data_IF_200364126056
#
_entry.id   IF_200364126056
#
_cell.length_a   1.000
_cell.length_b   1.000
_cell.length_c   1.000
_cell.angle_alpha   90.00
_cell.angle_beta   90.00
_cell.angle_gamma   90.00
#
_symmetry.space_group_name_H-M   'P 1'
#
loop_
_entity.id
_entity.type
_entity.pdbx_description
1 polymer ?
#
# COMPACT_ATOMS: atom_id res chain seq x y z
N UNK A 1 -12.51 -25.46 16.52
CA UNK A 1 -12.60 -25.35 17.56
C UNK A 1 -12.15 -23.72 17.36
N UNK A 2 -12.83 -22.14 17.96
CA UNK A 2 -12.20 -21.04 17.86
C UNK A 2 -10.99 -21.27 18.75
N UNK A 3 -9.58 -21.13 18.49
CA UNK A 3 -8.68 -20.86 19.53
C UNK A 3 -8.91 -19.90 20.52
N UNK A 4 -8.70 -20.28 21.91
CA UNK A 4 -8.55 -19.24 22.71
C UNK A 4 -7.64 -17.82 22.58
N UNK A 5 -7.48 -17.08 23.04
CA UNK A 5 -6.97 -15.78 22.77
C UNK A 5 -5.73 -16.07 23.56
N UNK A 6 -5.06 -16.70 24.27
CA UNK A 6 -3.60 -17.35 24.67
C UNK A 6 -3.53 -18.21 23.97
N UNK A 7 -4.00 -19.12 23.12
CA UNK A 7 -3.80 -20.29 21.93
C UNK A 7 -2.40 -19.94 21.56
N UNK A 8 -1.05 -20.76 22.08
CA UNK A 8 0.27 -20.49 21.07
C UNK A 8 -0.15 -20.53 19.15
N UNK A 9 -1.06 -21.21 18.64
CA UNK A 9 -1.19 -20.85 17.73
C UNK A 9 -1.76 -19.42 17.26
N UNK A 10 -2.36 -19.14 17.85
CA UNK A 10 -2.50 -17.27 17.38
C UNK A 10 -1.38 -16.49 17.69
N UNK A 11 -0.35 -16.79 18.19
CA UNK A 11 0.66 -16.93 18.94
C UNK A 11 2.16 -16.83 17.98
N UNK A 12 1.92 -17.17 16.74
CA UNK A 12 3.15 -17.55 15.84
C UNK A 12 3.40 -16.14 14.57
N UNK A 13 4.49 -15.99 14.76
CA UNK A 13 5.05 -14.49 13.95
C UNK A 13 4.99 -15.16 12.43
N UNK A 14 3.69 -14.93 11.90
CA UNK A 14 3.49 -14.75 10.54
C UNK A 14 4.39 -14.03 9.76
N UNK A 15 4.22 -14.47 8.35
CA UNK A 15 4.64 -13.56 7.34
C UNK A 15 4.01 -11.98 7.46
N UNK A 16 2.47 -12.56 7.12
CA UNK A 16 1.55 -11.51 7.26
C UNK A 16 2.00 -10.07 8.37
N UNK A 17 1.75 -10.52 9.09
CA UNK A 17 2.47 -10.36 10.69
C UNK A 17 3.39 -9.23 10.59
N UNK A 18 4.35 -9.68 9.73
CA UNK A 18 5.93 -8.80 9.87
C UNK A 18 5.28 -8.06 8.73
N UNK A 19 4.88 -8.46 7.82
CA UNK A 19 4.77 -7.26 6.49
C UNK A 19 3.89 -5.94 7.46
N UNK A 20 2.48 -6.00 8.07
CA UNK A 20 1.85 -5.23 8.86
C UNK A 20 3.18 -4.61 9.70
N UNK A 21 3.71 -5.06 11.12
CA UNK A 21 5.23 -4.42 11.85
C UNK A 21 5.85 -3.60 10.94
N UNK A 22 5.76 -4.05 9.91
CA UNK A 22 6.96 -2.84 9.00
C UNK A 22 6.30 -2.16 8.48
N UNK A 23 5.45 -2.19 8.23
CA UNK A 23 4.44 -0.74 7.04
C UNK A 23 4.59 0.02 8.47
N UNK A 24 3.50 -0.21 9.43
CA UNK A 24 3.31 0.05 10.76
C UNK A 24 4.98 0.97 11.64
N UNK A 25 5.63 -0.03 11.63
CA UNK A 25 7.12 0.51 12.15
C UNK A 25 7.82 1.99 11.42
N UNK A 26 7.68 1.63 10.27
CA UNK A 26 8.57 2.58 9.07
C UNK A 26 7.34 4.13 9.46
N UNK A 27 5.88 3.79 9.38
CA UNK A 27 5.10 5.01 9.31
C UNK A 27 5.45 5.70 10.85
N UNK A 28 5.36 4.82 11.69
CA UNK A 28 5.36 5.67 13.45
C UNK A 28 7.13 6.22 13.65
N UNK A 29 7.22 5.76 12.68
CA UNK A 29 9.02 6.40 13.14
C UNK A 29 9.04 7.50 12.36
N UNK A 30 8.48 7.89 11.02
CA UNK A 30 8.03 8.80 10.53
C UNK A 30 7.64 10.35 10.97
N UNK A 31 6.69 9.40 11.13
CA UNK A 31 5.63 10.48 12.32
C UNK A 31 5.53 10.78 13.25
N UNK A 32 6.10 9.79 14.19
CA UNK A 32 6.89 10.75 15.60
C UNK A 32 8.22 11.49 15.16
N UNK A 33 8.64 11.19 14.11
CA UNK A 33 9.80 12.34 13.77
C UNK A 33 9.43 13.76 13.77
N UNK A 34 8.43 13.75 13.41
CA UNK A 34 8.02 15.36 12.55
C UNK A 34 7.09 15.62 13.57
N UNK A 35 6.02 14.91 14.89
CA UNK A 35 5.33 15.71 15.30
C UNK A 35 6.06 15.48 16.39
N UNK A 36 7.15 14.79 17.04
CA UNK A 36 7.70 14.97 18.10
C UNK A 36 8.78 15.83 18.20
N UNK A 37 8.87 16.68 17.42
CA UNK A 37 9.79 18.31 17.20
C UNK A 37 8.84 19.07 17.85
N UNK A 38 7.88 18.64 17.93
CA UNK A 38 6.48 20.17 18.39
C UNK A 38 5.88 19.61 19.26
N UNK A 39 5.37 18.35 19.40
CA UNK A 39 4.38 18.06 20.08
C UNK A 39 4.60 17.28 20.96
N UNK A 40 4.26 16.73 22.60
CA UNK A 40 4.03 15.66 23.09
C UNK A 40 3.21 14.01 22.55
N UNK A 41 3.47 13.13 22.30
CA UNK A 41 3.01 11.71 21.70
C UNK A 41 2.41 10.93 21.98
N UNK A 42 1.23 10.72 21.66
CA UNK A 42 0.13 9.54 22.54
C UNK A 42 0.11 8.92 21.07
N UNK A 43 0.60 7.23 21.75
CA UNK A 43 0.47 6.06 21.16
C UNK A 43 -0.23 5.18 21.51
N UNK A 44 -1.10 4.82 20.46
CA UNK A 44 -2.21 3.66 21.48
C UNK A 44 -1.70 2.41 20.31
N UNK A 45 -1.43 1.44 21.12
CA UNK A 45 -1.94 0.03 20.90
C UNK A 45 -2.71 -0.44 21.15
N UNK A 46 -4.29 -0.40 20.64
CA UNK A 46 -5.52 -0.66 20.95
C UNK A 46 -5.54 -2.33 21.28
N UNK A 47 -4.64 -3.23 20.69
CA UNK A 47 -4.76 -4.71 20.71
C UNK A 47 -2.82 -5.31 20.81
N UNK A 48 -2.46 -4.63 22.32
CA UNK A 48 -1.86 -4.63 22.18
C UNK A 48 -0.54 -6.58 22.26
N UNK A 49 -1.69 -7.59 22.81
CA UNK A 49 -1.39 -8.35 22.98
C UNK A 49 -0.18 -9.09 24.05
N UNK A 50 0.09 -9.93 23.88
CA UNK A 50 1.40 -10.71 24.80
C UNK A 50 2.70 -9.45 24.79
N UNK A 51 3.28 -9.04 24.15
CA UNK A 51 4.06 -8.32 24.20
C UNK A 51 5.22 -8.97 23.13
N UNK A 52 5.31 -10.08 23.06
CA UNK A 52 5.96 -10.94 22.18
C UNK A 52 5.58 -12.37 21.38
N UNK A 53 6.00 -12.64 20.46
CA UNK A 53 5.55 -14.06 19.57
C UNK A 53 6.10 -15.43 20.29
N UNK A 54 5.63 -16.13 19.96
CA UNK A 54 6.39 -17.77 20.78
C UNK A 54 8.01 -17.92 20.28
N UNK A 55 8.40 -17.23 19.05
CA UNK A 55 9.93 -17.58 18.59
C UNK A 55 10.32 -16.70 19.17
N UNK A 56 10.49 -15.74 20.40
CA UNK A 56 10.55 -14.52 20.62
C UNK A 56 11.04 -13.14 20.31
N UNK A 57 9.63 -13.59 18.49
CA UNK A 57 9.50 -11.94 17.98
C UNK A 57 8.76 -10.69 18.68
N UNK A 58 9.35 -9.77 18.21
CA UNK A 58 8.80 -8.44 18.99
C UNK A 58 7.22 -8.36 18.51
N UNK A 59 5.99 -8.16 19.91
CA UNK A 59 5.11 -7.08 18.89
C UNK A 59 4.77 -6.13 18.78
N UNK A 60 4.34 -5.32 18.57
CA UNK A 60 3.88 -4.20 18.41
C UNK A 60 4.36 -3.05 19.47
N UNK A 61 3.88 -3.47 20.89
CA UNK A 61 4.21 -2.92 21.91
C UNK A 61 5.74 -2.54 21.79
N UNK A 62 6.50 -3.53 22.18
CA UNK A 62 7.89 -3.12 22.17
C UNK A 62 8.34 -2.88 21.02
N UNK A 63 8.38 -2.98 19.57
CA UNK A 63 8.68 -2.08 18.92
C UNK A 63 8.26 -0.46 18.79
N UNK A 64 7.07 -0.21 19.16
CA UNK A 64 6.99 1.11 19.25
C UNK A 64 7.85 2.04 20.53
N UNK A 65 8.27 0.92 21.71
CA UNK A 65 9.11 1.46 22.16
C UNK A 65 10.44 1.49 22.00
N UNK A 66 10.74 0.95 21.31
CA UNK A 66 12.19 0.27 20.26
C UNK A 66 12.21 1.36 19.63
N UNK A 67 11.63 1.97 18.75
CA UNK A 67 11.74 3.25 17.57
C UNK A 67 11.73 4.40 18.36
N UNK A 68 10.66 4.94 19.44
CA UNK A 68 10.86 6.15 20.39
C UNK A 68 12.19 6.51 21.15
N UNK A 69 13.00 5.29 21.79
CA UNK A 69 14.24 5.54 22.17
C UNK A 69 15.14 5.51 21.31
N UNK A 70 15.21 4.62 19.52
CA UNK A 70 15.93 5.01 18.93
C UNK A 70 15.57 6.58 18.32
N UNK A 71 14.84 7.37 18.35
CA UNK A 71 14.65 8.50 18.22
C UNK A 71 15.07 9.36 19.07
N UNK A 72 14.97 8.96 20.17
CA UNK A 72 15.35 10.12 21.37
C UNK A 72 16.65 10.18 21.52
N UNK A 73 17.60 9.04 21.73
CA UNK A 73 18.96 8.58 21.14
C UNK A 73 19.62 9.44 20.28
N UNK A 74 19.04 9.37 19.06
CA UNK A 74 19.91 9.99 17.76
C UNK A 74 19.52 11.40 17.31
N UNK A 75 18.43 12.02 18.02
CA UNK A 75 17.34 13.41 17.47
C UNK A 75 17.19 14.10 18.82
N UNK A 76 17.02 13.46 19.98
CA UNK A 76 16.85 14.46 21.02
C UNK A 76 15.16 14.68 21.47
N UNK A 77 14.38 14.20 20.51
CA UNK A 77 13.12 14.03 20.93
C UNK A 77 11.91 12.17 20.54
N UNK A 78 10.98 12.67 21.04
CA UNK A 78 10.00 13.43 20.86
C UNK A 78 10.84 14.33 22.74
N UNK A 79 10.12 15.48 22.87
CA UNK A 79 9.89 16.00 24.58
C UNK A 79 9.63 14.88 25.24
N UNK A 80 8.49 14.49 25.41
CA UNK A 80 7.60 13.59 25.93
C UNK A 80 6.64 12.51 25.25
N UNK A 81 6.84 11.42 25.31
CA UNK A 81 5.52 10.55 25.13
C UNK A 81 4.89 9.39 26.11
N UNK A 82 3.53 9.25 25.55
CA UNK A 82 2.98 8.36 26.04
C UNK A 82 2.31 7.51 25.26
N UNK A 83 3.05 5.87 25.91
CA UNK A 83 2.23 4.94 25.17
C UNK A 83 1.29 4.56 26.40
N UNK A 84 0.29 3.59 25.40
CA UNK A 84 -1.00 3.00 26.15
C UNK A 84 -1.39 1.55 25.01
N UNK A 85 -1.00 0.80 26.26
CA UNK A 85 -1.03 -0.45 25.28
C UNK A 85 -2.10 -1.42 26.01
N UNK A 86 -3.31 -1.77 25.85
CA UNK A 86 -4.62 -2.37 25.41
C UNK A 86 -4.24 -3.90 25.22
N UNK A 87 -5.08 -4.60 26.43
CA UNK A 87 -5.10 -6.09 26.36
C UNK A 87 -6.18 -6.60 26.50
N UNK A 88 -7.27 -7.30 26.54
CA UNK A 88 -8.31 -7.56 27.32
C UNK A 88 -8.33 -8.88 27.80
N UNK A 89 -7.28 -9.88 27.06
CA UNK A 89 -7.14 -10.89 27.91
C UNK A 89 -6.43 -10.97 28.87
N UNK A 90 -6.68 -11.42 29.90
CA UNK A 90 -5.61 -11.32 31.77
C UNK A 90 -4.64 -11.93 31.50
N UNK A 91 -3.90 -12.91 30.80
CA UNK A 91 -2.75 -13.98 30.40
C UNK A 91 -1.88 -13.36 29.79
N UNK A 92 -2.64 -12.64 28.57
CA UNK A 92 -1.90 -11.87 27.47
C UNK A 92 -1.17 -10.34 27.84
N UNK A 93 -2.33 -9.86 28.65
CA UNK A 93 -1.68 -8.64 29.53
C UNK A 93 -1.30 -8.92 30.48
N UNK A 94 -1.01 -9.71 31.29
CA UNK A 94 -0.27 -10.13 32.19
C UNK A 94 1.39 -10.40 31.86
N UNK A 95 1.15 -11.38 31.01
CA UNK A 95 2.56 -11.64 30.11
C UNK A 95 3.32 -10.05 29.69
N UNK A 96 2.51 -9.41 28.86
CA UNK A 96 2.58 -8.12 28.43
C UNK A 96 3.62 -6.88 29.36
N UNK A 97 2.98 -7.06 30.57
CA UNK A 97 3.30 -6.00 31.56
C UNK A 97 5.00 -6.47 32.09
N UNK A 98 5.40 -7.88 32.14
CA UNK A 98 6.44 -8.98 32.09
C UNK A 98 7.35 -8.03 31.41
N UNK A 99 7.05 -8.29 29.84
CA UNK A 99 7.62 -7.37 28.84
C UNK A 99 8.06 -5.80 29.21
N UNK A 100 7.04 -5.40 29.70
CA UNK A 100 7.26 -3.61 29.98
C UNK A 100 8.07 -3.49 31.06
N UNK A 101 8.01 -4.43 32.04
CA UNK A 101 9.18 -4.50 33.17
C UNK A 101 10.37 -4.57 33.01
N UNK A 102 10.57 -5.66 31.95
CA UNK A 102 12.05 -5.81 31.63
C UNK A 102 12.69 -4.95 30.38
N UNK A 103 11.56 -4.37 29.62
CA UNK A 103 12.10 -3.25 28.95
C UNK A 103 12.34 -2.03 29.87
N UNK A 104 11.66 -1.69 31.00
CA UNK A 104 12.27 0.06 31.77
C UNK A 104 13.39 -0.90 32.75
N UNK A 105 13.35 -2.16 33.05
CA UNK A 105 15.07 -2.64 33.74
C UNK A 105 15.89 -2.57 32.52
N UNK A 106 15.81 -2.46 31.43
CA UNK A 106 16.76 -2.94 30.16
C UNK A 106 17.29 -0.90 29.68
N UNK A 107 16.39 -0.54 30.66
CA UNK A 107 16.58 0.95 29.70
C UNK A 107 16.54 2.23 30.54
N UNK A 108 17.89 2.64 30.26
CA UNK A 108 17.64 3.94 31.40
C UNK A 108 17.44 5.46 30.84
N UNK A 109 16.99 6.65 32.18
CA UNK A 109 16.76 7.59 31.44
C UNK A 109 15.45 7.56 30.76
N UNK A 110 13.99 7.03 31.19
CA UNK A 110 12.93 7.37 30.42
C UNK A 110 12.02 8.08 31.04
N UNK A 111 12.42 9.23 31.32
CA UNK A 111 11.55 9.92 32.80
C UNK A 111 10.54 10.72 31.31
N UNK A 112 10.83 10.93 30.16
CA UNK A 112 10.49 11.95 29.03
C UNK A 112 9.39 10.60 28.65
N UNK A 113 9.01 9.31 29.01
CA UNK A 113 8.07 7.87 28.15
C UNK A 113 7.71 7.80 29.34
N UNK A 114 6.15 8.03 29.09
CA UNK A 114 5.04 7.50 30.10
C UNK A 114 4.63 5.72 29.39
N UNK A 115 4.90 4.43 30.19
CA UNK A 115 3.96 3.37 29.77
C UNK A 115 2.83 2.93 30.38
N UNK A 116 2.33 2.71 30.07
CA UNK A 116 0.71 2.60 30.88
C UNK A 116 -0.07 1.15 29.58
N UNK A 117 -0.31 -0.01 30.88
CA UNK A 117 -0.69 -1.25 30.37
C UNK A 117 -2.11 -1.10 29.96
N UNK A 118 -3.67 -1.30 29.77
CA UNK A 118 -5.04 -1.97 30.22
C UNK A 118 -5.48 -2.79 30.14
N UNK A 119 -5.59 -3.95 31.59
CA UNK A 119 -6.47 -5.28 30.92
C UNK A 119 -7.95 -4.72 30.78
N UNK A 120 -8.25 -4.44 29.51
CA UNK A 120 -10.02 -4.37 28.97
C UNK A 120 -10.05 -4.27 27.86
N UNK A 121 -11.05 -4.38 26.85
CA UNK A 121 -11.49 -3.83 26.20
C UNK A 121 -11.09 -2.34 25.48
N UNK A 122 -10.65 -2.09 23.96
CA UNK A 122 -10.21 -0.55 23.80
C UNK A 122 -11.42 -0.04 24.12
N UNK A 123 -12.65 -0.01 23.63
CA UNK A 123 -13.75 0.84 23.53
C UNK A 123 -14.31 1.37 24.81
N UNK A 124 -13.89 0.78 26.16
CA UNK A 124 -14.18 1.11 27.40
C UNK A 124 -13.05 1.62 28.39
N UNK A 125 -11.65 1.65 27.54
CA UNK A 125 -10.70 2.47 27.84
C UNK A 125 -10.20 3.86 27.20
N UNK A 126 -10.98 3.62 26.19
CA UNK A 126 -11.04 5.01 25.34
C UNK A 126 -11.80 6.30 25.81
N UNK A 127 -12.68 5.80 26.95
CA UNK A 127 -13.61 7.07 27.01
C UNK A 127 -13.31 7.32 28.76
N UNK A 128 -12.71 6.28 29.39
CA UNK A 128 -11.92 6.88 30.40
C UNK A 128 -10.83 7.45 30.06
N UNK A 129 -9.58 7.26 29.40
CA UNK A 129 -8.80 7.96 28.37
C UNK A 129 -8.53 9.40 28.21
N UNK A 130 -10.30 9.53 27.67
CA UNK A 130 -10.51 10.78 27.00
C UNK A 130 -11.04 11.75 28.36
N UNK A 131 -11.39 11.11 29.16
CA UNK A 131 -11.67 11.68 30.54
C UNK A 131 -10.75 12.04 31.28
N UNK A 132 -10.07 11.55 31.40
CA UNK A 132 -8.77 11.48 32.19
C UNK A 132 -7.31 12.68 31.66
N UNK A 133 -7.74 12.70 29.96
CA UNK A 133 -6.46 13.64 29.22
C UNK A 133 -7.11 14.52 28.94
N UNK A 134 -8.43 14.57 28.53
CA UNK A 134 -9.07 16.10 27.85
C UNK A 134 -8.80 16.13 26.45
N UNK A 135 -8.07 17.65 26.57
CA UNK A 135 -7.38 18.04 24.84
C UNK A 135 -6.25 17.65 25.02
N UNK A 136 -5.45 17.01 25.78
CA UNK A 136 -4.10 16.37 25.57
C UNK A 136 -3.51 15.16 24.50
N UNK A 137 -5.28 14.73 24.31
CA UNK A 137 -4.58 13.30 22.86
C UNK A 137 -4.97 14.38 21.69
N UNK A 138 -4.43 15.60 21.84
CA UNK A 138 -4.20 16.28 20.60
C UNK A 138 -3.10 15.85 19.47
N UNK A 139 -2.10 14.86 19.98
CA UNK A 139 -1.30 14.71 18.90
C UNK A 139 -1.37 12.94 19.19
N UNK A 140 -2.46 12.26 18.33
CA UNK A 140 -2.72 10.84 18.94
C UNK A 140 -1.99 9.74 17.54
N UNK A 141 -1.75 8.67 17.84
CA UNK A 141 -1.51 7.46 16.84
C UNK A 141 -2.24 6.56 17.27
N UNK A 142 -3.27 5.81 16.60
CA UNK A 142 -4.19 5.00 17.07
C UNK A 142 -4.26 3.68 16.37
N UNK A 143 -3.28 2.61 16.53
CA UNK A 143 -2.87 1.36 15.96
C UNK A 143 -4.70 0.16 16.44
N UNK A 144 -4.93 0.65 15.55
CA UNK A 144 -6.20 -0.86 15.70
C UNK A 144 -6.03 -2.01 14.90
N UNK A 145 -5.65 -3.44 15.58
CA UNK A 145 -5.43 -4.49 15.24
C UNK A 145 -6.50 -5.53 16.10
N UNK A 146 -7.72 -5.78 15.47
CA UNK A 146 -8.15 -6.79 16.53
C UNK A 146 -8.11 -8.40 15.43
N UNK A 147 -8.47 -8.63 16.59
CA UNK A 147 -8.29 -10.55 15.81
C UNK A 147 -10.31 -10.87 15.39
N UNK A 148 -10.12 -10.54 13.93
CA UNK A 148 -11.91 -10.65 13.21
C UNK A 148 -12.69 -8.93 13.23
N UNK A 149 -13.32 -8.64 13.43
CA UNK A 149 -14.39 -7.35 12.95
C UNK A 149 -14.71 -6.70 14.30
N UNK A 150 -14.85 -7.78 15.49
CA UNK A 150 -15.71 -7.55 16.70
C UNK A 150 -15.15 -6.31 17.24
N UNK A 151 -15.94 -5.73 17.82
CA UNK A 151 -14.94 -4.52 19.15
C UNK A 151 -14.92 -2.97 18.96
N UNK A 152 -14.60 -3.14 17.18
CA UNK A 152 -14.60 -1.87 16.60
C UNK A 152 -15.57 -1.25 16.06
N UNK A 153 -16.20 -0.47 16.70
CA UNK A 153 -17.73 0.37 16.32
C UNK A 153 -16.73 1.60 15.27
N UNK A 154 -17.95 1.62 14.56
CA UNK A 154 -17.41 3.22 13.53
C UNK A 154 -17.68 4.55 14.42
N UNK A 155 -18.58 4.65 15.27
CA UNK A 155 -18.50 5.64 15.98
C UNK A 155 -17.13 5.64 17.05
N UNK A 156 -16.88 4.25 17.40
CA UNK A 156 -15.35 4.65 17.99
C UNK A 156 -14.39 5.74 16.92
N UNK A 157 -14.37 4.88 16.27
CA UNK A 157 -12.90 5.58 15.37
C UNK A 157 -13.66 7.14 14.37
N UNK A 158 -14.75 7.76 15.00
CA UNK A 158 -14.98 8.99 14.34
C UNK A 158 -14.46 9.83 16.03
N UNK A 159 -14.86 9.38 17.34
CA UNK A 159 -14.36 9.85 18.41
C UNK A 159 -12.88 10.09 18.27
N UNK A 160 -12.36 9.28 17.85
CA UNK A 160 -10.64 9.20 17.54
C UNK A 160 -10.33 10.42 16.51
N UNK A 161 -11.20 10.29 15.60
CA UNK A 161 -10.13 11.05 14.33
C UNK A 161 -11.43 12.82 14.28
N UNK A 162 -12.00 12.79 15.91
CA UNK A 162 -11.90 14.10 16.03
C UNK A 162 -11.05 15.28 16.32
N UNK A 163 -10.55 14.60 16.91
CA UNK A 163 -9.25 15.25 17.15
C UNK A 163 -8.27 15.38 16.09
N UNK A 164 -7.56 16.53 16.91
CA UNK A 164 -5.84 17.37 16.17
C UNK A 164 -5.29 16.71 15.64
N UNK A 165 -4.75 16.43 14.63
CA UNK A 165 -3.52 15.82 14.34
C UNK A 165 -3.46 13.91 14.70
N UNK A 166 -4.28 13.64 14.94
CA UNK A 166 -4.54 12.51 15.06
C UNK A 166 -4.85 11.18 13.90
N UNK A 167 -4.09 10.11 13.76
CA UNK A 167 -4.34 9.32 12.90
C UNK A 167 -4.20 7.93 13.28
N UNK A 168 -5.02 7.09 12.56
CA UNK A 168 -5.50 5.47 13.05
C UNK A 168 -5.46 4.91 11.91
N UNK A 169 -4.10 3.60 12.07
CA UNK A 169 -4.35 2.29 11.24
C UNK A 169 -5.39 1.49 11.96
N UNK A 170 -5.90 0.60 10.64
CA UNK A 170 -6.87 -0.17 10.86
C UNK A 170 -7.11 -1.67 10.06
N UNK A 171 -6.65 -2.62 10.79
CA UNK A 171 -6.61 -3.81 10.30
C UNK A 171 -7.99 -4.27 10.06
N UNK A 172 -8.45 -4.59 8.90
CA UNK A 172 -10.20 -4.88 8.41
C UNK A 172 -9.73 -6.33 7.42
N UNK A 173 -10.68 -7.15 8.35
CA UNK A 173 -10.34 -8.53 8.04
C UNK A 173 -12.10 -8.81 6.79
N UNK A 174 -11.60 -8.51 5.61
CA UNK A 174 -12.57 -8.51 4.44
C UNK A 174 -13.36 -9.69 4.28
N UNK A 175 -12.07 -10.53 4.26
CA UNK A 175 -12.49 -12.00 4.13
C UNK A 175 -13.99 -12.47 5.21
N UNK A 176 -13.28 -11.81 6.65
CA UNK A 176 -14.25 -12.48 7.87
C UNK A 176 -15.59 -11.58 8.03
N UNK A 177 -15.73 -10.33 7.52
CA UNK A 177 -16.67 -9.82 7.15
C UNK A 177 -17.28 -10.89 6.24
N UNK A 178 -16.89 -10.64 5.01
CA UNK A 178 -17.64 -11.45 3.77
C UNK A 178 -18.33 -12.77 4.34
N UNK A 179 -17.67 -13.87 5.40
CA UNK A 179 -18.13 -14.91 5.86
C UNK A 179 -19.27 -14.39 6.68
N UNK A 180 -19.35 -13.80 7.90
CA UNK A 180 -20.42 -13.21 8.56
C UNK A 180 -21.34 -12.46 7.97
N UNK A 181 -21.20 -11.86 7.03
CA UNK A 181 -22.01 -10.90 6.16
C UNK A 181 -23.69 -11.19 6.51
N UNK A 182 -24.02 -12.74 6.42
CA UNK A 182 -25.44 -13.10 6.39
C UNK A 182 -25.22 -13.92 7.89
N UNK A 183 -24.82 -13.83 9.05
CA UNK A 183 -25.11 -14.94 9.66
C UNK A 183 -25.91 -14.05 11.19
N UNK A 184 -26.93 -14.06 11.62
CA UNK A 184 -27.90 -13.53 12.62
C UNK A 184 -26.69 -13.01 13.72
N UNK A 185 -26.49 -13.57 14.36
CA UNK A 185 -25.21 -13.73 15.45
C UNK A 185 -24.48 -12.68 15.11
N UNK A 186 -23.93 -12.15 14.18
CA UNK A 186 -22.85 -11.04 14.08
C UNK A 186 -23.43 -10.07 13.24
N UNK A 187 -24.95 -9.60 13.33
CA UNK A 187 -25.22 -8.48 12.43
C UNK A 187 -24.80 -7.43 12.99
N UNK A 188 -24.85 -7.44 14.62
CA UNK A 188 -24.89 -6.00 15.13
C UNK A 188 -23.56 -5.89 15.08
N UNK A 189 -22.31 -6.68 15.48
CA UNK A 189 -21.20 -6.56 14.94
C UNK A 189 -20.37 -5.82 13.70
N UNK A 190 -21.53 -6.13 12.52
CA UNK A 190 -21.60 -5.95 11.23
C UNK A 190 -22.18 -4.49 11.18
N UNK A 191 -23.27 -4.18 11.63
CA UNK A 191 -23.61 -2.81 11.60
C UNK A 191 -22.15 -1.83 12.25
N UNK A 192 -22.36 -2.09 13.33
CA UNK A 192 -21.14 -1.54 14.66
C UNK A 192 -20.23 -0.83 13.43
N UNK A 193 -19.60 -1.99 12.88
CA UNK A 193 -18.56 -1.52 12.10
C UNK A 193 -18.53 -1.07 10.75
N UNK A 194 -19.88 -0.91 10.12
CA UNK A 194 -20.05 -0.24 8.78
C UNK A 194 -20.80 1.06 9.64
N UNK A 195 -21.26 1.69 10.87
CA UNK A 195 -21.87 2.33 11.30
C UNK A 195 -22.98 3.20 10.55
N UNK A 196 -23.64 1.63 9.64
CA UNK A 196 -24.98 1.49 8.95
C UNK A 196 -25.76 0.21 8.92
N UNK A 197 -27.37 0.30 9.08
CA UNK A 197 -27.88 -1.24 9.27
C UNK A 197 -27.79 -1.17 7.41
N UNK A 198 -28.15 -2.45 6.94
CA UNK A 198 -28.64 -2.91 5.86
C UNK A 198 -27.26 -3.05 4.62
N UNK A 199 -26.00 -3.19 5.72
CA UNK A 199 -24.70 -3.44 4.64
C UNK A 199 -25.08 -4.37 4.12
N UNK A 200 -25.85 -5.40 3.73
CA UNK A 200 -25.56 -6.68 3.03
C UNK A 200 -26.92 -6.11 1.73
N UNK A 201 -27.15 -5.43 1.84
CA UNK A 201 -28.00 -5.16 0.76
C UNK A 201 -27.85 -3.90 0.04
N UNK A 202 -27.26 -2.83 0.57
CA UNK A 202 -26.32 -1.71 0.25
C UNK A 202 -25.09 -2.05 -0.40
N UNK A 203 -24.35 -3.25 -0.78
CA UNK A 203 -23.72 -4.26 -1.55
C UNK A 203 -24.24 -4.61 -2.70
N UNK A 204 -25.34 -4.55 -2.78
CA UNK A 204 -25.92 -4.92 -4.47
C UNK A 204 -26.20 -3.86 -4.88
N UNK A 205 -26.33 -2.78 -4.50
CA UNK A 205 -26.76 -1.23 -4.85
C UNK A 205 -25.48 -0.70 -5.71
N UNK A 206 -26.00 0.61 -6.82
CA UNK A 206 -23.98 1.20 -6.73
C UNK A 206 -24.10 2.26 -5.91
N UNK A 207 -22.59 2.59 -5.82
CA UNK A 207 -22.11 2.07 -6.66
C UNK A 207 -20.90 0.87 -6.56
N UNK A 208 -21.35 0.42 -5.65
CA UNK A 208 -21.02 -1.29 -5.28
C UNK A 208 -21.53 -2.57 -5.84
N UNK A 209 -22.78 -2.66 -6.94
CA UNK A 209 -22.99 -3.34 -7.55
C UNK A 209 -21.56 -3.65 -9.20
N UNK A 210 -21.76 -4.71 -9.38
CA UNK A 210 -21.26 -5.26 -10.27
C UNK A 210 -19.12 -5.43 -9.55
N UNK A 211 -19.37 -4.84 -8.55
CA UNK A 211 -18.10 -5.11 -8.28
C UNK A 211 -17.38 -6.25 -7.77
N UNK A 212 -15.86 -6.81 -7.62
CA UNK A 212 -15.73 -8.61 -6.47
C UNK A 212 -16.30 -7.94 -5.48
N UNK A 213 -16.76 -8.96 -5.01
CA UNK A 213 -17.39 -8.93 -3.39
C UNK A 213 -16.44 -8.34 -2.05
N UNK A 214 -14.81 -8.52 -2.69
CA UNK A 214 -13.97 -8.04 -1.60
C UNK A 214 -13.92 -6.72 -1.74
N UNK A 215 -14.14 -5.96 -3.22
CA UNK A 215 -13.96 -4.92 -3.33
C UNK A 215 -15.10 -3.56 -2.50
N UNK A 216 -16.51 -4.62 -3.14
CA UNK A 216 -17.83 -4.11 -2.64
C UNK A 216 -17.64 -3.53 -1.04
N UNK A 217 -17.35 -4.58 -0.21
CA UNK A 217 -16.68 -4.80 1.00
C UNK A 217 -15.52 -3.63 1.52
N UNK A 218 -14.52 -3.60 0.65
CA UNK A 218 -14.12 -2.51 1.22
C UNK A 218 -14.19 -1.29 1.02
N UNK A 219 -14.48 -1.17 -0.58
CA UNK A 219 -15.34 0.37 -0.55
C UNK A 219 -16.56 0.90 -0.13
N UNK A 220 -17.05 0.06 0.54
CA UNK A 220 -18.40 0.39 1.08
C UNK A 220 -17.95 1.13 2.74
N UNK A 221 -16.89 0.14 3.27
CA UNK A 221 -16.32 0.31 4.56
C UNK A 221 -15.57 1.73 4.57
N UNK A 222 -14.88 2.12 3.52
CA UNK A 222 -14.30 3.47 3.27
C UNK A 222 -15.20 4.79 2.83
N UNK A 223 -15.95 4.34 2.09
CA UNK A 223 -17.35 5.43 2.22
C UNK A 223 -17.76 5.74 3.39
N UNK A 224 -17.98 4.40 4.44
CA UNK A 224 -18.76 4.93 5.71
C UNK A 224 -17.54 5.64 6.29
N UNK A 225 -16.62 5.39 6.28
CA UNK A 225 -15.35 5.73 7.10
C UNK A 225 -15.35 7.53 6.76
N UNK A 226 -15.09 7.75 5.06
CA UNK A 226 -15.68 9.20 4.96
C UNK A 226 -17.14 9.88 5.56
N UNK A 227 -18.17 9.17 5.41
CA UNK A 227 -19.27 10.12 5.30
C UNK A 227 -19.51 10.14 6.99
N UNK A 228 -19.39 8.88 7.15
CA UNK A 228 -19.65 8.89 9.17
C UNK A 228 -18.73 9.87 10.58
N UNK A 229 -17.09 9.51 9.56
CA UNK A 229 -16.02 10.30 10.57
C UNK A 229 -15.80 11.65 10.12
N UNK A 230 -16.01 11.93 8.50
CA UNK A 230 -15.47 13.29 8.05
C UNK A 230 -14.15 13.15 7.54
N UNK A 231 -13.39 11.73 7.85
CA UNK A 231 -11.98 11.85 7.30
C UNK A 231 -11.59 12.17 6.23
N UNK A 232 -10.42 13.15 5.88
CA UNK A 232 -10.15 13.30 4.71
C UNK A 232 -9.62 12.35 3.91
N UNK A 233 -8.89 11.09 4.53
CA UNK A 233 -8.04 10.81 3.55
C UNK A 233 -8.04 9.03 4.25
N UNK A 234 -8.15 8.19 3.34
CA UNK A 234 -8.40 6.72 3.56
C UNK A 234 -6.95 6.09 2.33
N UNK A 235 -6.32 4.68 3.33
CA UNK A 235 -5.38 4.52 1.98
C UNK A 235 -5.05 3.22 2.55
N UNK A 236 -5.66 2.16 1.70
CA UNK A 236 -5.89 1.08 2.38
C UNK A 236 -5.04 0.16 1.68
N UNK A 237 -4.26 -1.06 2.24
CA UNK A 237 -3.29 -1.42 1.77
C UNK A 237 -3.45 -3.26 2.16
N UNK A 238 -3.09 -3.64 0.71
CA UNK A 238 -3.74 -5.33 0.88
C UNK A 238 -3.01 -6.34 0.84
N UNK A 239 -2.86 -6.88 2.24
CA UNK A 239 -2.06 -8.01 2.65
C UNK A 239 -2.54 -9.21 1.85
N UNK A 240 -1.54 -10.12 1.68
CA UNK A 240 -1.79 -11.27 1.12
C UNK A 240 -0.89 -12.54 1.38
N UNK A 241 -1.52 -13.93 1.58
CA UNK A 241 -1.09 -14.61 1.93
C UNK A 241 0.25 -15.27 0.42
N UNK A 242 1.28 -15.61 0.88
CA UNK A 242 2.10 -16.07 -0.32
C UNK A 242 1.99 -17.40 -1.07
N UNK A 243 0.90 -18.31 -0.63
CA UNK A 243 0.57 -19.58 -1.37
C UNK A 243 -0.20 -19.49 -2.26
N UNK A 244 -1.49 -18.11 -2.46
CA UNK A 244 -2.81 -18.29 -2.92
C UNK A 244 -2.54 -17.10 -3.54
N UNK A 245 -2.41 -16.01 -3.21
CA UNK A 245 -2.78 -15.05 -3.54
C UNK A 245 -3.85 -13.87 -2.55
N UNK A 246 -4.52 -14.99 -2.11
CA UNK A 246 -5.92 -14.95 -0.92
C UNK A 246 -5.44 -13.53 -0.24
N UNK A 247 -6.51 -12.73 0.15
CA UNK A 247 -6.30 -11.29 0.36
C UNK A 247 -6.49 -11.97 2.61
N UNK A 248 -5.34 -11.68 2.95
CA UNK A 248 -5.61 -12.00 4.42
C UNK A 248 -6.41 -11.03 5.01
N UNK A 249 -5.56 -9.82 4.94
CA UNK A 249 -6.54 -8.47 5.16
C UNK A 249 -6.28 -6.90 4.86
N UNK A 250 -6.91 -5.81 4.89
CA UNK A 250 -6.38 -4.72 4.51
C UNK A 250 -5.71 -3.91 5.65
N UNK A 251 -4.69 -3.53 5.77
CA UNK A 251 -4.21 -2.44 6.57
C UNK A 251 -4.42 -0.83 6.24
N UNK A 252 -5.63 0.15 6.63
CA UNK A 252 -6.35 1.03 5.99
C UNK A 252 -6.20 2.12 7.37
N UNK A 253 -4.99 3.06 6.59
CA UNK A 253 -4.61 4.37 7.07
C UNK A 253 -5.84 4.98 7.19
N UNK A 254 -6.13 6.39 8.23
CA UNK A 254 -6.66 7.49 8.09
C UNK A 254 -6.48 7.96 8.95
N UNK A 255 -6.05 9.77 8.01
CA UNK A 255 -6.16 10.61 8.40
C UNK A 255 -6.66 12.07 7.73
N UNK A 256 -6.64 13.05 8.46
CA UNK A 256 -7.28 14.32 8.25
C UNK A 256 -6.29 15.42 7.37
N UNK A 257 -5.00 14.50 7.89
CA UNK A 257 -3.61 15.80 7.56
C UNK A 257 -2.87 15.48 5.90
N UNK A 258 -2.79 16.07 4.93
CA UNK A 258 -2.62 16.09 3.65
C UNK A 258 -0.87 15.56 3.87
N UNK A 259 -0.05 15.76 4.34
CA UNK A 259 1.13 15.51 4.47
C UNK A 259 1.42 13.82 5.54
N UNK A 260 0.39 13.42 6.43
CA UNK A 260 0.29 11.82 6.70
C UNK A 260 -0.08 10.85 5.41
N UNK A 261 -1.18 12.11 4.65
CA UNK A 261 -1.46 11.19 3.31
C UNK A 261 -0.32 10.75 2.40
N UNK A 262 0.70 12.09 2.12
CA UNK A 262 1.82 11.70 1.25
C UNK A 262 2.68 10.98 2.06
N UNK A 263 3.15 11.08 2.98
CA UNK A 263 3.63 10.30 3.83
C UNK A 263 3.97 8.63 3.94
N UNK A 264 2.76 8.76 4.17
CA UNK A 264 1.72 7.15 3.89
C UNK A 264 2.19 6.48 2.80
N UNK A 265 1.50 7.28 1.46
CA UNK A 265 2.00 7.09 0.52
C UNK A 265 3.39 6.87 -0.41
N UNK A 266 4.40 7.40 0.42
CA UNK A 266 5.42 7.40 0.47
C UNK A 266 6.22 5.95 1.00
N UNK A 267 6.16 5.92 2.10
CA UNK A 267 5.91 4.53 2.75
C UNK A 267 5.56 3.92 1.92
N UNK A 268 4.79 3.48 1.19
CA UNK A 268 4.34 2.20 0.60
C UNK A 268 4.59 1.98 -1.02
N UNK A 269 4.83 3.65 -1.20
CA UNK A 269 5.59 3.70 -2.74
C UNK A 269 7.21 3.24 -2.45
N UNK A 270 7.85 3.20 -1.77
CA UNK A 270 9.06 2.84 -1.16
C UNK A 270 8.94 1.52 -1.42
N UNK A 271 8.31 0.52 -1.43
CA UNK A 271 8.07 -1.29 -1.39
C UNK A 271 7.51 -1.79 -2.66
N UNK A 272 8.48 -2.29 -3.19
CA UNK A 272 8.42 -3.43 -4.32
C UNK A 272 7.11 -4.14 -4.13
N UNK A 273 6.39 -4.27 -4.47
CA UNK A 273 4.72 -4.94 -4.56
C UNK A 273 3.80 -5.43 -5.87
N UNK A 274 2.66 -6.37 -5.43
CA UNK A 274 1.90 -6.61 -6.26
C UNK A 274 1.00 -5.23 -6.89
N UNK A 275 -0.11 -5.05 -7.76
CA UNK A 275 -0.64 -4.58 -8.88
C UNK A 275 -1.39 -3.64 -7.83
N UNK A 276 -1.94 -4.03 -6.42
CA UNK A 276 -2.49 -2.97 -5.62
C UNK A 276 -1.22 -1.64 -5.13
N UNK A 277 0.01 -1.89 -5.31
CA UNK A 277 0.72 -0.81 -5.31
C UNK A 277 0.84 0.22 -6.82
N UNK A 278 -0.20 0.21 -7.74
CA UNK A 278 -0.36 1.02 -8.61
C UNK A 278 -1.47 1.96 -7.88
N UNK A 279 -1.00 3.09 -8.10
CA UNK A 279 -2.46 3.98 -7.62
C UNK A 279 -2.03 5.27 -8.08
N UNK A 280 -3.32 6.61 -8.51
CA UNK A 280 -3.66 7.56 -9.00
C UNK A 280 -2.49 8.54 -8.13
N UNK A 281 -2.01 9.23 -8.93
CA UNK A 281 -1.20 10.71 -8.48
C UNK A 281 -1.03 11.55 -8.67
N UNK A 282 -1.09 12.87 -8.89
CA UNK A 282 -0.98 13.85 -9.31
C UNK A 282 0.47 14.11 -9.34
N UNK A 283 1.38 14.24 -10.55
CA UNK A 283 2.46 14.62 -10.53
C UNK A 283 2.73 15.99 -11.63
N UNK A 284 3.65 16.68 -11.52
CA UNK A 284 3.88 17.98 -12.38
C UNK A 284 4.08 17.88 -13.69
N UNK A 285 3.34 18.26 -14.82
CA UNK A 285 3.52 17.84 -16.05
C UNK A 285 4.55 18.10 -16.54
N UNK A 286 5.41 17.22 -17.23
CA UNK A 286 6.77 17.29 -17.90
C UNK A 286 7.32 18.33 -18.56
N UNK A 287 8.01 19.03 -18.95
CA UNK A 287 8.14 19.69 -19.94
C UNK A 287 8.88 19.33 -21.19
N UNK A 288 9.21 19.30 -22.00
CA UNK A 288 10.15 19.05 -23.56
C UNK A 288 11.75 19.01 -23.63
N UNK A 289 12.88 18.63 -23.12
CA UNK A 289 13.75 19.08 -23.59
C UNK A 289 14.13 19.50 -24.99
N UNK A 290 15.46 20.34 -25.53
CA UNK A 290 15.28 20.40 -26.40
C UNK A 290 15.61 19.47 -27.96
N UNK A 291 15.92 18.39 -27.24
CA UNK A 291 15.78 17.14 -28.32
C UNK A 291 14.96 15.85 -27.86
N UNK A 292 13.93 16.17 -26.83
CA UNK A 292 12.53 15.92 -27.01
C UNK A 292 11.25 15.90 -27.27
N UNK A 293 10.20 15.02 -26.90
CA UNK A 293 8.93 15.75 -27.35
C UNK A 293 7.81 15.33 -26.55
N UNK A 294 7.12 15.72 -25.86
CA UNK A 294 5.70 15.77 -25.30
C UNK A 294 4.99 15.05 -25.76
N UNK A 295 4.55 13.88 -25.27
CA UNK A 295 4.05 13.00 -25.56
C UNK A 295 2.69 12.88 -24.39
N UNK A 296 1.49 13.20 -24.96
CA UNK A 296 0.27 12.79 -24.35
C UNK A 296 -0.37 11.12 -24.79
N UNK A 297 -0.43 10.63 -23.44
CA UNK A 297 -0.35 9.12 -23.74
C UNK A 297 -2.04 8.75 -23.88
N UNK A 298 -2.06 8.03 -25.17
CA UNK A 298 -3.53 7.62 -25.36
C UNK A 298 -4.06 6.27 -24.83
N UNK A 299 -2.88 5.11 -25.09
CA UNK A 299 -2.99 3.86 -24.45
C UNK A 299 -1.76 3.68 -24.37
N UNK A 300 -1.38 2.73 -23.16
CA UNK A 300 -0.44 1.81 -22.97
C UNK A 300 -0.28 0.02 -22.83
N UNK A 301 0.47 -0.51 -23.09
CA UNK A 301 0.30 -1.74 -22.95
C UNK A 301 0.90 -2.05 -21.30
N UNK A 302 -0.20 -3.05 -21.01
CA UNK A 302 0.05 -3.76 -19.48
C UNK A 302 1.62 -4.87 -19.77
N UNK A 303 2.60 -4.61 -19.48
CA UNK A 303 3.27 -6.01 -20.24
C UNK A 303 3.70 -6.60 -18.29
N UNK A 304 4.30 -7.98 -18.71
CA UNK A 304 4.66 -8.67 -17.90
C UNK A 304 5.62 -7.77 -17.14
N UNK A 305 6.81 -7.62 -17.94
CA UNK A 305 8.02 -6.94 -18.18
C UNK A 305 7.36 -5.70 -16.16
N UNK A 306 6.68 -4.79 -16.49
CA UNK A 306 6.09 -3.95 -15.60
C UNK A 306 5.58 -4.66 -14.63
N UNK A 307 5.23 -5.48 -14.25
CA UNK A 307 4.76 -6.41 -13.07
C UNK A 307 6.08 -7.03 -12.64
N UNK A 308 7.10 -7.50 -13.42
CA UNK A 308 8.08 -8.29 -12.94
C UNK A 308 8.88 -6.85 -12.26
N UNK A 309 9.36 -5.38 -12.72
CA UNK A 309 10.14 -4.53 -12.34
C UNK A 309 9.06 -3.78 -11.08
N UNK A 310 7.71 -3.60 -10.67
CA UNK A 310 6.78 -3.35 -10.06
C UNK A 310 7.43 -4.03 -8.44
N UNK A 311 7.46 -5.61 -8.69
CA UNK A 311 7.31 -6.31 -7.74
C UNK A 311 8.71 -7.43 -7.02
N UNK A 312 9.70 -6.19 -8.36
CA UNK A 312 11.25 -6.83 -8.13
C UNK A 312 11.37 -8.47 -7.83
N UNK A 313 10.10 -9.55 -8.59
CA UNK A 313 10.13 -10.56 -8.48
C UNK A 313 10.66 -11.08 -10.25
N UNK A 314 12.14 -10.96 -10.14
CA UNK A 314 13.09 -11.43 -11.34
C UNK A 314 13.03 -12.96 -11.83
N UNK A 315 12.68 -13.41 -13.11
CA UNK A 315 13.31 -15.32 -12.53
C UNK A 315 14.43 -15.39 -13.32
N UNK A 316 15.39 -14.72 -13.69
CA UNK A 316 16.62 -14.58 -13.76
C UNK A 316 18.05 -14.54 -12.72
N UNK A 317 17.45 -15.24 -11.43
CA UNK A 317 18.14 -14.78 -10.32
C UNK A 317 19.72 -14.42 -9.98
N UNK A 318 20.35 -14.28 -11.19
CA UNK A 318 21.42 -13.90 -11.32
C UNK A 318 21.74 -12.41 -11.70
N UNK A 319 20.53 -11.87 -12.50
CA UNK A 319 20.46 -10.55 -12.47
C UNK A 319 19.63 -9.47 -11.49
N UNK A 320 19.31 -10.39 -10.51
CA UNK A 320 19.22 -9.57 -9.63
C UNK A 320 19.59 -8.26 -8.81
N UNK A 321 21.17 -8.62 -8.57
CA UNK A 321 22.11 -7.78 -8.17
C UNK A 321 22.76 -6.68 -9.34
N UNK A 322 22.62 -6.68 -10.29
CA UNK A 322 22.46 -5.68 -11.08
C UNK A 322 21.30 -4.61 -11.41
N UNK A 323 20.31 -5.99 -11.48
CA UNK A 323 18.94 -4.95 -11.64
C UNK A 323 18.25 -4.26 -10.41
N UNK A 324 19.33 -4.29 -9.19
CA UNK A 324 18.97 -3.90 -7.98
C UNK A 324 19.58 -2.51 -7.90
N UNK A 325 20.95 -2.35 -8.56
CA UNK A 325 21.46 -1.61 -9.01
C UNK A 325 21.15 0.18 -9.55
N UNK A 326 20.72 -0.79 -10.96
CA UNK A 326 19.95 -0.22 -12.39
C UNK A 326 18.40 0.54 -11.64
N UNK A 327 17.52 -0.23 -11.01
CA UNK A 327 15.90 -0.06 -10.67
C UNK A 327 16.13 0.47 -9.42
N UNK A 328 17.02 0.51 -8.30
CA UNK A 328 17.00 1.21 -7.20
C UNK A 328 17.48 0.07 -6.21
N UNK A 329 18.06 0.04 -4.87
CA UNK A 329 18.04 -0.75 -3.93
C UNK A 329 17.59 -0.95 -3.20
N UNK A 330 17.06 -0.11 -2.71
CA UNK A 330 15.86 -0.05 -1.37
C UNK A 330 14.67 0.28 -1.94
N UNK A 331 14.16 0.84 -3.24
CA UNK A 331 12.31 1.42 -3.93
C UNK A 331 12.93 1.67 -5.08
N UNK A 332 12.22 1.43 -5.96
CA UNK A 332 11.71 2.12 -7.36
C UNK A 332 12.36 3.37 -7.37
N UNK A 333 13.52 3.19 -8.48
CA UNK A 333 13.90 4.82 -9.22
C UNK A 333 12.86 5.63 -9.72
N UNK A 334 12.00 4.73 -10.28
CA UNK A 334 11.16 5.57 -11.34
C UNK A 334 9.45 5.46 -11.36
N UNK A 335 8.92 6.16 -10.46
CA UNK A 335 7.89 6.00 -9.50
C UNK A 335 6.28 5.58 -10.66
N UNK A 336 6.30 6.04 -11.99
CA UNK A 336 5.43 5.84 -13.25
C UNK A 336 6.22 4.71 -13.70
N UNK A 337 5.51 3.78 -14.25
CA UNK A 337 5.74 2.08 -15.00
C UNK A 337 4.95 2.87 -16.32
N UNK A 338 5.59 1.52 -17.06
CA UNK A 338 4.95 1.41 -18.62
C UNK A 338 5.83 2.05 -19.09
N UNK A 339 6.28 0.73 -20.33
CA UNK A 339 7.03 0.66 -21.11
C UNK A 339 6.80 1.02 -23.00
N UNK A 340 5.42 0.66 -23.37
CA UNK A 340 5.41 0.48 -24.86
C UNK A 340 3.38 1.28 -24.33
N UNK A 341 3.52 2.08 -25.60
CA UNK A 341 2.26 3.25 -25.93
C UNK A 341 2.11 3.68 -26.90
N UNK A 342 0.65 4.56 -27.27
CA UNK A 342 0.92 5.35 -28.16
C UNK A 342 -0.26 6.29 -27.54
N UNK A 343 -0.24 7.56 -28.67
CA UNK A 343 -0.09 8.76 -28.25
C UNK A 343 0.23 10.07 -29.61
N UNK A 344 -0.13 11.25 -28.73
CA UNK A 344 -0.19 12.55 -29.81
C UNK A 344 0.76 13.44 -29.46
N UNK A 345 1.34 13.70 -30.17
CA UNK A 345 2.57 15.02 -29.55
C UNK A 345 2.31 16.16 -29.60
N UNK A 346 1.76 16.90 -28.37
CA UNK A 346 1.62 17.92 -27.99
C UNK A 346 2.50 19.16 -27.58
N UNK A 347 3.82 18.83 -27.83
CA UNK A 347 5.16 19.71 -27.85
C UNK A 347 6.52 19.03 -27.93
N UNK A 348 7.49 19.65 -28.88
CA UNK A 348 8.82 19.18 -29.47
C UNK A 348 9.79 20.28 -28.94
N UNK A 349 10.56 19.96 -28.79
CA UNK A 349 11.78 20.78 -28.24
C UNK A 349 12.70 21.53 -29.40
N UNK A 350 13.39 22.78 -29.40
CA UNK A 350 13.69 23.12 -30.07
C UNK A 350 14.87 22.51 -31.53
N UNK A 351 15.27 21.70 -31.00
CA UNK A 351 16.00 20.38 -31.73
C UNK A 351 15.47 19.10 -32.50
N UNK A 352 14.23 18.99 -32.04
CA UNK A 352 13.45 18.08 -33.04
C UNK A 352 13.05 18.21 -34.24
N UNK A 353 13.34 17.22 -35.03
CA UNK A 353 13.14 17.56 -36.29
C UNK A 353 12.33 16.29 -37.14
N UNK A 354 12.13 14.90 -36.37
CA UNK A 354 11.10 14.10 -37.11
C UNK A 354 9.93 14.00 -36.72
N UNK A 355 9.19 15.03 -35.91
CA UNK A 355 7.85 15.23 -35.12
C UNK A 355 7.43 16.63 -35.08
N UNK A 356 6.12 16.47 -35.61
CA UNK A 356 5.54 17.96 -34.63
C UNK A 356 4.16 18.00 -34.42
N UNK A 357 4.15 18.71 -33.36
CA UNK A 357 2.90 18.62 -32.75
C UNK A 357 1.82 18.35 -33.32
N UNK A 358 0.75 17.60 -32.84
CA UNK A 358 -0.20 16.87 -33.31
C UNK A 358 -0.31 16.02 -33.96
N UNK A 359 1.17 15.01 -34.24
CA UNK A 359 1.73 13.69 -34.83
C UNK A 359 1.06 12.86 -33.95
N UNK A 360 0.02 12.02 -34.28
CA UNK A 360 0.46 10.76 -33.88
C UNK A 360 1.23 9.51 -33.71
N UNK A 361 1.39 9.23 -32.63
CA UNK A 361 3.39 8.15 -32.31
C UNK A 361 2.60 7.01 -31.48
N UNK A 362 3.43 6.15 -31.36
CA UNK A 362 3.50 4.85 -30.85
C UNK A 362 5.10 4.32 -30.92
N UNK A 363 5.26 3.21 -29.90
CA UNK A 363 6.84 2.99 -29.21
C UNK A 363 7.21 2.83 -28.17
N UNK A 364 8.22 2.95 -27.94
CA UNK A 364 8.99 2.48 -26.21
C UNK A 364 9.49 3.50 -25.75
N UNK A 365 9.32 3.42 -24.29
CA UNK A 365 9.87 4.68 -23.44
C UNK A 365 11.08 3.90 -23.12
N UNK A 366 11.66 2.84 -23.61
CA UNK A 366 12.83 1.71 -22.79
C UNK A 366 12.68 1.26 -21.25
N UNK A 367 13.54 1.34 -20.91
CA UNK A 367 14.06 1.88 -19.51
C UNK A 367 13.83 2.89 -18.55
N UNK A 368 13.26 4.46 -19.77
CA UNK A 368 12.84 5.40 -19.40
C UNK A 368 11.95 5.40 -18.63
N UNK A 369 10.81 4.46 -18.98
CA UNK A 369 9.11 4.10 -18.49
C UNK A 369 8.72 5.39 -18.05
N UNK A 370 7.34 5.20 -18.12
CA UNK A 370 6.52 6.91 -17.59
C UNK A 370 5.33 6.97 -18.45
N UNK A 371 4.97 5.16 -19.14
CA UNK A 371 3.82 5.51 -20.16
C UNK A 371 2.72 4.99 -19.74
N UNK A 372 2.49 4.98 -17.86
CA UNK A 372 1.23 4.94 -17.06
C UNK A 372 0.47 6.76 -16.79
N UNK A 373 1.19 7.43 -17.68
CA UNK A 373 0.91 9.10 -16.91
C UNK A 373 0.35 9.50 -17.90
N UNK A 374 -0.48 10.73 -18.26
CA UNK A 374 -1.08 11.23 -19.17
C UNK A 374 0.26 11.76 -19.95
N UNK A 375 1.23 12.18 -19.57
CA UNK A 375 1.87 12.79 -20.11
C UNK A 375 3.30 12.56 -20.27
N UNK A 376 4.13 11.94 -21.10
CA UNK A 376 5.58 11.42 -21.09
C UNK A 376 6.31 12.57 -21.95
N UNK A 377 7.66 12.74 -21.84
CA UNK A 377 8.66 13.63 -22.40
C UNK A 377 10.13 12.12 -22.73
N UNK A 378 10.19 12.22 -24.49
CA UNK A 378 11.13 11.44 -25.10
C UNK A 378 11.85 11.85 -26.11
N UNK A 379 13.06 11.33 -25.81
CA UNK A 379 13.97 12.16 -26.85
C UNK A 379 13.55 11.62 -28.48
N UNK A 380 13.66 12.21 -29.58
CA UNK A 380 13.21 12.01 -30.76
C UNK A 380 13.90 10.73 -31.21
N UNK A 381 15.05 10.59 -30.60
CA UNK A 381 16.18 9.41 -30.78
C UNK A 381 15.22 8.00 -30.52
N UNK A 382 14.30 7.88 -29.07
CA UNK A 382 13.62 6.70 -29.36
C UNK A 382 12.98 6.18 -29.96
N UNK A 383 12.72 4.82 -29.81
CA UNK A 383 11.82 4.04 -30.52
C UNK A 383 10.64 4.57 -30.89
N UNK A 384 10.07 5.38 -31.66
CA UNK A 384 9.20 6.11 -31.74
C UNK A 384 8.86 5.92 -33.22
N UNK A 385 7.54 5.72 -33.80
CA UNK A 385 7.21 5.60 -35.15
C UNK A 385 6.19 6.31 -35.41
N UNK A 386 5.53 7.12 -36.36
CA UNK A 386 4.35 7.80 -36.69
C UNK A 386 2.98 6.79 -36.34
N UNK A 387 1.67 6.41 -36.08
CA UNK A 387 0.69 5.72 -35.91
C UNK A 387 0.01 5.79 -36.99
N UNK A 388 0.20 4.15 -38.00
CA UNK A 388 -1.18 4.05 -39.07
C UNK A 388 -1.81 4.50 -38.68
N UNK A 389 -2.83 5.40 -39.78
CA UNK A 389 -4.25 5.89 -39.38
C UNK A 389 -5.46 4.81 -39.75
N UNK A 390 -5.24 3.83 -40.39
CA UNK A 390 -6.05 2.90 -40.01
C UNK A 390 -6.10 1.89 -38.72
N UNK A 391 -5.40 2.41 -37.59
CA UNK A 391 -5.15 1.43 -36.59
C UNK A 391 -5.08 2.46 -35.31
N UNK A 392 -6.25 1.90 -34.40
CA UNK A 392 -6.25 2.35 -33.01
C UNK A 392 -4.99 3.03 -32.55
N UNK A 393 -5.14 3.18 -31.48
CA UNK A 393 -4.22 3.71 -29.88
C UNK A 393 -4.41 2.35 -29.50
N UNK A 394 -5.16 1.88 -29.33
CA UNK A 394 -4.62 0.93 -28.33
C UNK A 394 -4.12 -0.28 -29.04
N UNK A 395 -4.48 -0.39 -30.58
CA UNK A 395 -3.72 -1.21 -31.05
C UNK A 395 -2.59 -1.20 -31.33
N UNK A 396 -1.99 -0.12 -31.57
CA UNK A 396 -1.10 0.71 -32.09
C UNK A 396 0.27 0.34 -30.43
N UNK A 397 -0.33 0.15 -29.48
CA UNK A 397 0.08 0.50 -27.70
C UNK A 397 0.78 -1.12 -28.02
N UNK A 398 0.16 -2.27 -28.34
CA UNK A 398 -0.11 -3.47 -28.15
C UNK A 398 1.23 -3.76 -29.19
N UNK A 399 1.97 -3.26 -30.24
CA UNK A 399 2.64 -3.48 -31.10
C UNK A 399 3.98 -3.48 -30.86
N UNK A 400 4.59 -2.74 -30.27
CA UNK A 400 5.77 -2.52 -29.58
C UNK A 400 6.44 -3.60 -28.99
N UNK A 401 6.08 -4.31 -28.02
CA UNK A 401 6.88 -5.39 -27.36
C UNK A 401 6.61 -7.04 -28.45
N UNK A 402 5.47 -6.79 -28.27
CA UNK A 402 5.37 -8.58 -29.23
C UNK A 402 5.94 -8.19 -31.01
N UNK A 403 5.55 -7.39 -31.35
CA UNK A 403 6.39 -7.35 -32.83
C UNK A 403 7.51 -7.02 -32.94
N UNK A 404 8.09 -6.18 -32.33
CA UNK A 404 9.93 -5.84 -32.30
C UNK A 404 10.61 -6.94 -31.43
N UNK A 405 9.96 -7.71 -30.59
CA UNK A 405 10.61 -8.89 -30.17
C UNK A 405 10.53 -10.34 -31.26
N UNK A 406 9.27 -10.48 -31.85
CA UNK A 406 9.27 -11.42 -32.59
C UNK A 406 10.08 -11.04 -34.23
N UNK A 407 10.10 -10.02 -34.55
CA UNK A 407 10.73 -9.49 -35.36
C UNK A 407 12.33 -9.97 -35.35
N UNK A 408 13.10 -9.79 -33.96
CA UNK A 408 14.40 -9.42 -33.44
C UNK A 408 14.67 -10.77 -33.86
N UNK A 409 13.86 -11.91 -33.26
CA UNK A 409 13.85 -13.07 -33.02
C UNK A 409 14.48 -14.41 -34.25
N UNK A 410 12.68 -13.75 -35.29
CA UNK A 410 12.66 -14.06 -36.84
C UNK A 410 13.70 -13.57 -37.76
N UNK A 411 14.44 -12.57 -37.91
CA UNK A 411 15.90 -11.89 -38.41
C UNK A 411 16.82 -12.36 -37.88
N UNK A 412 16.89 -13.15 -36.85
CA UNK A 412 17.95 -13.86 -36.24
C UNK A 412 18.35 -15.36 -36.69
N UNK A 413 17.05 -15.39 -36.95
CA UNK A 413 16.58 -17.24 -37.42
C UNK A 413 17.01 -17.49 -38.97
N UNK A 414 16.67 -16.24 -39.36
CA UNK A 414 16.96 -15.75 -40.99
C UNK A 414 16.34 -16.60 -41.54
N UNK A 415 14.63 -17.26 -41.72
CA UNK A 415 13.84 -17.78 -41.91
C UNK A 415 13.70 -17.59 -43.66
N UNK A 416 13.66 -18.99 -43.98
CA UNK A 416 13.34 -18.61 -45.79
C UNK A 416 11.66 -19.67 -45.98
N UNK A 417 11.22 -19.02 -47.84
CA UNK A 417 9.95 -19.19 -47.81
C UNK A 417 10.03 -20.94 -48.01
N UNK A 418 9.14 -21.78 -47.44
CA UNK A 418 9.46 -23.13 -47.30
C UNK A 418 9.44 -23.62 -45.90
N UNK A 419 10.36 -23.36 -44.94
CA UNK A 419 10.51 -23.48 -43.75
C UNK A 419 9.87 -23.61 -42.83
N UNK A 420 9.47 -24.65 -42.07
CA UNK A 420 8.62 -25.24 -40.83
C UNK A 420 9.34 -24.35 -39.45
N UNK A 421 8.40 -23.37 -38.88
CA UNK A 421 8.78 -22.83 -37.67
C UNK A 421 8.15 -23.31 -36.60
N UNK A 422 8.88 -24.09 -35.39
CA UNK A 422 8.15 -24.35 -34.28
C UNK A 422 8.16 -23.06 -33.31
N UNK A 423 7.03 -22.21 -33.44
CA UNK A 423 6.48 -21.21 -31.92
C UNK A 423 5.68 -21.95 -30.89
N UNK A 424 6.55 -21.76 -30.18
CA UNK A 424 6.70 -22.01 -28.60
C UNK A 424 5.25 -20.60 -28.37
N UNK A 425 4.43 -21.16 -27.49
CA UNK A 425 3.75 -19.44 -27.06
C UNK A 425 2.96 -18.72 -28.03
N UNK A 426 2.76 -19.61 -29.16
CA UNK A 426 1.78 -19.17 -29.97
C UNK A 426 0.62 -18.30 -29.57
N UNK A 427 -0.14 -18.42 -28.56
CA UNK A 427 -1.01 -17.23 -27.96
C UNK A 427 -0.51 -16.07 -27.02
N UNK A 428 0.97 -16.25 -27.11
CA UNK A 428 0.96 -14.62 -26.27
C UNK A 428 1.52 -13.77 -27.13
N UNK A 429 1.80 -12.45 -26.71
CA UNK A 429 2.01 -11.21 -27.38
C UNK A 429 3.04 -11.73 -28.52
N UNK A 430 4.48 -12.15 -28.23
CA UNK A 430 5.72 -12.32 -28.97
C UNK A 430 4.79 -13.42 -29.84
N UNK A 431 4.51 -14.33 -29.58
CA UNK A 431 3.86 -15.85 -30.51
C UNK A 431 3.05 -15.41 -31.68
N UNK A 432 2.13 -14.57 -30.59
CA UNK A 432 1.20 -14.21 -32.41
C UNK A 432 1.98 -13.21 -33.17
N UNK A 433 2.65 -12.92 -32.70
CA UNK A 433 3.18 -11.63 -33.96
C UNK A 433 4.22 -12.56 -34.87
N UNK A 434 4.66 -13.64 -34.10
CA UNK A 434 5.95 -14.38 -35.01
C UNK A 434 4.87 -15.72 -35.80
N UNK A 435 3.68 -15.95 -35.44
CA UNK A 435 2.82 -16.77 -36.32
C UNK A 435 2.49 -15.79 -37.53
N UNK A 436 2.39 -14.30 -37.68
CA UNK A 436 2.15 -13.69 -38.72
C UNK A 436 3.06 -13.43 -39.29
#
# INVERSE_FOLDING_TARGET
MVLSDSDDEKWKYSEHTKVKHEVFSKYIKAWSNILGTYHSLNIFDCFAGRGRYIDGSEGSPLKILQILINLKKNQGKPENAYCHFIEKNKDNHDNLCDEITNFKTQNTNLDWLEIKTYCDEFSNILDDIIRDNGDSISTGFFFIDPFGFSGISLELIKKILTYERTEVFITFMTRDVNRFLKSPPHQSSIQELFGCENVQEMLTQEPYFGLKREQAILSLYRNQLHEKTGVKYTFPFQVKADKNLQTVYYLIHCTNNPMGCELMKAIMYKSYGGPSELFLATLPTPSPKPDEVLIKVIAAEASKSDCEMRSFHLPVKWTWLPMRILLGIQKPKRPVLGMYFSGEVLAVGESVKRFNTGDQVFGSSQMKMGAYAEFLCLPETYTLLEKPENMSFEAAAAVPLGGLNALHYLNRAAIKPGEHVLINGAGGSIGTHAVQ
#
